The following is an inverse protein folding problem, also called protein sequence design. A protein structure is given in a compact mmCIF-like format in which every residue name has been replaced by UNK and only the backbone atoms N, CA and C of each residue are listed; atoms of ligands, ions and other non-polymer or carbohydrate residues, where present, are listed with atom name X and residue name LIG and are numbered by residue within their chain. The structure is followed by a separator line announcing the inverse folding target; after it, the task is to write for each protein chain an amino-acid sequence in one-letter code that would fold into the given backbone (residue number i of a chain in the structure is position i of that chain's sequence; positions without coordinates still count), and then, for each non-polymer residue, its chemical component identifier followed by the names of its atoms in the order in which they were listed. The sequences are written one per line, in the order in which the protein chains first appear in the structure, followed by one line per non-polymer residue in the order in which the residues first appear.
data_IF_917538287898
#
_entry.id   IF_917538287898
#
_cell.length_a   1.000
_cell.length_b   1.000
_cell.length_c   1.000
_cell.angle_alpha   90.00
_cell.angle_beta   90.00
_cell.angle_gamma   90.00
#
_symmetry.space_group_name_H-M   'P 1'
#
loop_
_entity.id
_entity.type
_entity.pdbx_description
1 polymer ?
#
# COMPACT_ATOMS: atom_id res chain seq x y z
N UNK A 1 3.23 4.18 -8.25
CA UNK A 1 3.18 4.31 -6.61
C UNK A 1 2.00 5.90 -6.75
N UNK A 2 1.11 4.81 -6.19
CA UNK A 2 -0.22 6.36 -5.90
C UNK A 2 -0.24 6.53 -4.08
N UNK A 3 -0.61 7.93 -4.25
CA UNK A 3 -1.14 8.22 -2.70
C UNK A 3 -2.19 7.68 -2.79
N UNK A 4 -2.93 7.21 -1.31
CA UNK A 4 -4.48 6.87 -1.00
C UNK A 4 -4.86 8.13 -0.29
N UNK A 5 -6.25 9.15 -0.87
CA UNK A 5 -6.38 10.02 0.00
C UNK A 5 -7.29 10.23 1.07
N UNK A 6 -7.47 10.46 1.84
CA UNK A 6 -8.35 10.41 3.37
C UNK A 6 -8.00 9.12 4.16
N UNK A 7 -6.76 8.75 4.31
CA UNK A 7 -6.14 7.62 4.99
C UNK A 7 -5.04 8.14 5.99
N UNK A 8 -5.59 7.93 7.53
CA UNK A 8 -4.35 8.51 8.38
C UNK A 8 -4.52 7.29 9.49
N UNK A 9 -2.73 6.66 9.16
CA UNK A 9 -1.45 7.50 8.50
C UNK A 9 -1.75 7.59 6.84
N UNK A 10 -0.85 8.20 6.39
CA UNK A 10 -0.60 8.08 4.98
C UNK A 10 -0.49 7.35 4.21
N UNK A 11 -1.66 6.39 3.39
CA UNK A 11 -1.35 5.01 3.06
C UNK A 11 -0.86 5.10 1.56
N UNK A 12 -0.21 4.99 0.93
CA UNK A 12 0.65 4.44 0.11
C UNK A 12 0.13 3.11 -1.40
N UNK A 13 -0.37 2.64 -2.06
CA UNK A 13 -0.45 1.48 -3.25
C UNK A 13 0.44 2.02 -4.09
N UNK A 14 1.30 0.41 -4.10
CA UNK A 14 1.98 -0.38 -4.97
C UNK A 14 1.46 -1.35 -6.12
N UNK A 15 1.57 -1.26 -6.94
CA UNK A 15 1.54 -2.33 -7.89
C UNK A 15 2.58 -3.10 -8.61
N UNK A 16 2.54 -4.22 -8.62
CA UNK A 16 3.76 -5.49 -9.19
C UNK A 16 2.90 -6.68 -9.76
N UNK A 17 2.60 -6.44 -11.20
CA UNK A 17 2.01 -7.78 -11.92
C UNK A 17 0.45 -7.44 -11.38
N UNK A 18 -0.31 -8.59 -10.56
CA UNK A 18 -1.49 -8.91 -10.45
C UNK A 18 -1.49 -8.23 -8.64
N UNK A 19 -0.32 -8.09 -8.07
CA UNK A 19 -0.23 -7.80 -6.83
C UNK A 19 -0.34 -6.44 -6.52
N UNK A 20 -1.37 -5.88 -5.57
CA UNK A 20 -1.54 -4.58 -4.91
C UNK A 20 -0.59 -4.64 -3.08
N UNK A 21 -0.04 -3.57 -3.38
CA UNK A 21 0.79 -3.73 -1.77
C UNK A 21 0.31 -2.34 -0.87
N UNK A 22 -0.24 -2.42 0.01
CA UNK A 22 -0.43 -1.17 0.86
C UNK A 22 0.23 -0.91 1.75
N UNK A 23 0.51 0.25 2.05
CA UNK A 23 2.10 0.38 3.03
C UNK A 23 2.00 1.72 3.66
N UNK A 24 2.37 2.58 4.59
CA UNK A 24 2.55 3.96 5.43
C UNK A 24 4.46 3.88 5.70
N UNK A 25 4.53 5.19 5.14
CA UNK A 25 6.50 5.51 5.46
C UNK A 25 6.15 6.27 6.72
N UNK A 26 6.94 6.17 7.42
CA UNK A 26 7.22 7.36 8.97
C UNK A 26 8.81 7.37 8.30
N UNK A 27 8.94 8.66 7.78
CA UNK A 27 9.97 9.60 7.71
C UNK A 27 10.78 10.01 8.70
N UNK A 28 10.16 9.96 9.94
CA UNK A 28 10.92 9.89 11.46
C UNK A 28 11.87 8.66 11.64
N UNK A 29 11.41 7.46 11.61
CA UNK A 29 12.09 6.16 11.93
C UNK A 29 12.47 5.75 10.84
N UNK A 30 12.29 6.31 9.36
CA UNK A 30 12.88 5.97 8.13
C UNK A 30 12.36 4.27 7.87
N UNK A 31 11.31 4.45 8.45
CA UNK A 31 10.67 2.52 8.36
C UNK A 31 9.42 2.53 7.38
N UNK A 32 9.54 1.73 6.33
CA UNK A 32 7.67 1.16 5.93
C UNK A 32 7.55 0.05 6.15
N UNK A 33 6.00 0.39 6.49
CA UNK A 33 5.13 -0.51 7.23
C UNK A 33 4.51 -0.85 6.27
N UNK A 34 4.53 -2.28 5.71
CA UNK A 34 3.41 -3.01 5.39
C UNK A 34 2.26 -3.79 5.85
N UNK A 35 0.74 -2.97 5.25
CA UNK A 35 -0.49 -3.20 5.56
C UNK A 35 -0.88 -4.39 5.26
N UNK A 36 -1.00 -4.15 3.88
CA UNK A 36 -1.23 -5.62 3.25
C UNK A 36 -0.72 -5.81 1.58
N UNK A 37 -1.33 -6.67 1.56
CA UNK A 37 -0.49 -7.92 -0.15
C UNK A 37 -1.60 -8.42 -0.12
N UNK A 38 -2.11 -7.77 -1.51
CA UNK A 38 -3.80 -8.31 -1.94
C UNK A 38 -3.21 -9.23 -3.58
N UNK A 39 -3.51 -10.09 -4.02
CA UNK A 39 -3.79 -10.56 -5.61
C UNK A 39 -5.16 -9.75 -6.44
N UNK A 40 -4.42 -9.45 -7.01
CA UNK A 40 -6.51 -9.24 -7.92
C UNK A 40 -6.50 -10.64 -7.97
N UNK A 41 -7.81 -11.02 -7.48
CA UNK A 41 -8.79 -12.34 -7.61
C UNK A 41 -10.03 -11.86 -8.64
N UNK A 42 -9.81 -13.01 -9.81
CA UNK A 42 -10.69 -12.90 -10.60
C UNK A 42 -11.53 -12.37 -10.32
N UNK A 43 -12.66 -11.59 -9.91
CA UNK A 43 -14.23 -11.93 -9.82
C UNK A 43 -14.55 -13.18 -10.27
N UNK A 44 -14.69 -14.05 -9.36
CA UNK A 44 -15.65 -15.23 -9.49
C UNK A 44 -17.11 -15.07 -9.77
#
# INVERSE_FOLDING_TARGET
MKKLKGFDPETWRYRIGPYRFFYTIDDGERTVFLIAAETRQASY
#
